data_IF_213514418989
#
_entry.id   IF_213514418989
#
_cell.length_a   1.000
_cell.length_b   1.000
_cell.length_c   1.000
_cell.angle_alpha   90.00
_cell.angle_beta   90.00
_cell.angle_gamma   90.00
#
_symmetry.space_group_name_H-M   'P 1'
#
loop_
_entity.id
_entity.type
_entity.pdbx_description
1 polymer ?
#
# COMPACT_ATOMS: atom_id res chain seq x y z
N UNK A 1 -19.36 13.71 7.63
CA UNK A 1 -18.75 14.89 7.59
C UNK A 1 -17.08 14.38 6.54
N UNK A 2 -16.64 16.18 6.22
CA UNK A 2 -15.41 15.70 5.15
C UNK A 2 -14.37 15.61 6.34
N UNK A 3 -13.24 14.95 5.80
CA UNK A 3 -12.12 14.32 6.54
C UNK A 3 -10.59 15.17 6.27
N UNK A 4 -9.54 15.30 6.82
CA UNK A 4 -8.30 15.81 6.04
C UNK A 4 -7.10 15.39 6.77
N UNK A 5 -6.32 14.89 5.96
CA UNK A 5 -4.73 14.58 6.23
C UNK A 5 -4.29 15.99 6.97
N UNK A 6 -3.87 15.84 8.01
CA UNK A 6 -2.87 17.43 8.79
C UNK A 6 -1.66 16.94 8.90
N UNK A 7 -1.03 15.88 8.96
CA UNK A 7 0.19 15.07 9.54
C UNK A 7 0.38 13.59 8.48
N UNK A 8 1.86 13.68 8.27
CA UNK A 8 2.51 12.54 7.69
C UNK A 8 3.90 11.80 7.98
N UNK A 9 4.21 10.72 8.34
CA UNK A 9 5.03 10.48 7.97
C UNK A 9 5.90 8.73 7.26
N UNK A 10 7.01 8.87 7.14
CA UNK A 10 6.96 7.86 6.01
C UNK A 10 8.19 7.26 6.63
N UNK A 11 8.67 6.06 6.70
CA UNK A 11 10.39 5.22 6.41
C UNK A 11 10.59 5.05 5.22
N UNK A 12 12.19 5.26 4.91
CA UNK A 12 12.03 4.94 3.11
C UNK A 12 12.23 3.19 3.37
N UNK A 13 11.73 2.90 1.71
CA UNK A 13 11.52 1.59 1.85
C UNK A 13 12.96 1.00 0.99
N UNK A 14 13.00 -0.56 2.27
CA UNK A 14 14.01 -1.66 1.66
C UNK A 14 14.20 -2.77 2.76
N UNK A 15 15.55 -3.08 2.78
CA UNK A 15 16.12 -3.88 3.55
C UNK A 15 16.70 -3.10 5.21
N UNK A 16 14.91 -3.06 6.12
CA UNK A 16 15.55 -2.15 7.28
C UNK A 16 16.63 -2.83 8.28
N UNK A 17 17.26 -3.34 8.30
CA UNK A 17 18.48 -4.19 9.24
C UNK A 17 18.08 -3.66 10.17
N UNK A 18 18.05 -4.11 11.22
CA UNK A 18 17.95 -3.62 12.95
C UNK A 18 16.73 -3.07 13.44
N UNK A 19 16.03 -2.76 12.53
CA UNK A 19 14.62 -2.25 12.52
C UNK A 19 13.69 -3.21 13.14
N UNK A 20 12.31 -3.17 13.62
CA UNK A 20 11.45 -4.22 13.90
C UNK A 20 10.28 -3.54 13.80
N UNK A 21 8.54 -4.24 13.75
CA UNK A 21 7.67 -3.92 13.70
C UNK A 21 7.39 -2.75 14.62
N UNK A 22 7.81 -2.81 15.75
CA UNK A 22 7.61 -2.01 16.81
C UNK A 22 8.38 -0.61 16.49
N UNK A 23 10.06 -0.80 16.18
CA UNK A 23 10.49 0.50 16.22
C UNK A 23 10.03 1.24 15.04
N UNK A 24 9.28 0.74 13.60
CA UNK A 24 9.40 1.12 12.82
C UNK A 24 7.92 2.16 12.93
N UNK A 25 6.81 1.06 13.43
CA UNK A 25 5.36 1.63 14.06
C UNK A 25 5.60 3.17 14.82
N UNK A 26 6.64 3.24 15.91
CA UNK A 26 6.91 4.00 17.29
C UNK A 26 7.45 5.47 16.13
N UNK A 27 8.39 4.67 15.41
CA UNK A 27 8.80 5.71 14.79
C UNK A 27 8.33 6.91 13.92
N UNK A 28 7.18 6.14 13.09
CA UNK A 28 6.14 7.13 12.18
C UNK A 28 5.19 7.11 12.70
N UNK A 29 4.84 7.23 14.09
CA UNK A 29 3.72 7.48 15.08
C UNK A 29 4.11 8.88 15.30
N UNK A 30 4.92 9.37 15.81
CA UNK A 30 5.61 10.05 16.49
C UNK A 30 6.13 11.21 15.58
N UNK A 31 6.43 11.22 15.01
CA UNK A 31 7.12 11.72 13.17
C UNK A 31 5.37 12.25 13.04
N UNK A 32 4.68 11.70 12.43
CA UNK A 32 3.11 12.31 12.13
C UNK A 32 2.45 13.18 13.26
N UNK A 33 2.59 12.62 14.18
CA UNK A 33 2.24 13.48 15.26
C UNK A 33 2.89 14.99 15.29
N UNK A 34 4.10 14.54 15.39
CA UNK A 34 5.06 16.06 15.31
C UNK A 34 5.05 16.96 13.97
N UNK A 35 4.67 16.11 12.68
CA UNK A 35 4.29 17.19 11.49
C UNK A 35 3.10 17.53 11.37
N UNK A 36 2.00 17.12 12.30
CA UNK A 36 0.48 17.72 12.37
C UNK A 36 0.84 18.52 13.29
N UNK A 37 1.68 18.54 13.95
CA UNK A 37 1.37 19.97 15.54
C UNK A 37 0.45 19.28 16.33
N UNK A 38 0.11 17.97 16.62
CA UNK A 38 -0.75 17.46 17.70
C UNK A 38 -0.11 17.21 18.62
N UNK A 39 -0.65 17.21 19.71
CA UNK A 39 -0.10 16.30 21.13
C UNK A 39 -1.11 14.68 21.19
N UNK A 40 0.04 14.00 21.45
CA UNK A 40 -0.74 12.46 21.68
C UNK A 40 -1.84 12.18 21.80
N UNK A 41 -2.41 13.25 23.51
CA UNK A 41 -3.19 13.10 24.16
C UNK A 41 -4.54 13.51 23.71
N UNK A 42 -4.54 14.39 22.10
CA UNK A 42 -5.37 14.69 21.84
C UNK A 42 -6.19 13.79 20.47
N UNK A 43 -4.94 12.58 20.54
CA UNK A 43 -5.73 11.77 19.32
C UNK A 43 -6.91 10.61 20.41
N UNK A 44 -7.97 10.61 19.38
CA UNK A 44 -9.22 10.13 20.02
C UNK A 44 -9.23 8.53 19.75
N UNK A 45 -8.64 8.43 18.28
CA UNK A 45 -8.59 6.42 17.87
C UNK A 45 -6.90 6.57 17.12
N UNK A 46 -6.63 5.47 17.34
CA UNK A 46 -5.50 4.64 16.37
C UNK A 46 -5.82 3.70 15.90
N UNK A 47 -5.52 3.31 14.45
CA UNK A 47 -5.97 2.45 13.25
C UNK A 47 -4.37 1.93 12.74
N UNK A 48 -4.18 0.62 13.49
CA UNK A 48 -3.00 0.14 12.51
C UNK A 48 -3.56 -0.62 11.30
N UNK A 49 -2.87 -0.50 10.09
CA UNK A 49 -2.95 -1.31 9.05
C UNK A 49 -1.64 -2.55 8.73
N UNK A 50 -1.88 -3.55 9.41
CA UNK A 50 -0.98 -4.78 9.14
C UNK A 50 -1.01 -5.87 8.78
N UNK A 51 -0.86 -6.85 7.76
CA UNK A 51 -0.97 -7.78 7.31
C UNK A 51 -0.63 -8.95 7.90
N UNK A 52 1.09 -8.65 8.01
CA UNK A 52 1.42 -9.86 8.48
C UNK A 52 1.06 -11.40 7.93
N UNK A 53 0.20 -11.92 7.89
CA UNK A 53 0.40 -13.42 7.24
C UNK A 53 1.68 -14.26 7.52
N UNK A 54 2.28 -14.24 9.09
CA UNK A 54 3.34 -14.26 9.57
C UNK A 54 4.07 -14.24 9.33
N UNK A 55 4.80 -13.22 9.14
CA UNK A 55 6.24 -12.04 8.10
C UNK A 55 6.38 -11.82 9.74
N UNK A 56 5.75 -11.67 10.85
CA UNK A 56 6.04 -11.31 12.11
C UNK A 56 5.61 -11.96 13.41
N UNK A 57 6.36 -12.58 14.30
CA UNK A 57 5.18 -13.51 15.33
C UNK A 57 4.69 -12.77 15.91
N UNK A 58 4.55 -11.54 16.23
CA UNK A 58 3.65 -10.36 16.83
C UNK A 58 2.70 -10.08 16.38
N UNK A 59 1.67 -10.51 17.59
CA UNK A 59 0.27 -9.85 16.46
C UNK A 59 -0.13 -9.09 17.48
N UNK A 60 -1.12 -8.52 17.87
CA UNK A 60 -2.41 -7.71 18.44
C UNK A 60 -1.36 -5.93 18.61
N UNK A 61 -0.64 -6.11 16.96
CA UNK A 61 0.41 -4.98 16.79
C UNK A 61 -0.72 -3.45 17.01
N UNK A 62 -1.52 -3.26 16.92
CA UNK A 62 -2.11 -1.76 17.69
C UNK A 62 -1.82 -1.59 18.64
N UNK A 63 -1.83 -2.41 19.42
CA UNK A 63 -1.12 -1.76 20.90
C UNK A 63 0.15 -1.05 21.13
N UNK A 64 1.17 -1.93 19.98
CA UNK A 64 2.39 -1.52 19.90
C UNK A 64 2.53 0.19 19.28
N UNK A 65 1.17 0.94 18.71
CA UNK A 65 1.45 2.23 18.48
C UNK A 65 1.72 2.82 19.90
N UNK A 66 0.97 2.78 20.98
CA UNK A 66 0.99 3.29 22.36
C UNK A 66 2.17 3.31 22.99
N UNK A 67 3.47 2.70 22.39
CA UNK A 67 4.62 3.07 22.89
C UNK A 67 5.14 4.25 22.69
N UNK A 68 4.40 5.04 21.21
CA UNK A 68 5.50 6.01 20.57
C UNK A 68 4.95 7.15 21.93
N UNK A 69 3.93 7.43 23.04
CA UNK A 69 3.89 8.33 23.98
C UNK A 69 3.17 7.78 24.60
N UNK A 70 3.10 7.65 26.20
CA UNK A 70 2.91 7.83 27.27
C UNK A 70 1.31 8.20 27.32
N UNK A 71 0.99 9.38 26.44
CA UNK A 71 -0.45 9.43 26.07
C UNK A 71 -1.49 9.15 25.21
N UNK A 72 -0.55 7.67 24.92
CA UNK A 72 -1.47 6.89 24.38
C UNK A 72 -2.15 6.15 24.99
N UNK A 73 -2.06 6.07 26.00
CA UNK A 73 -2.61 5.14 26.95
C UNK A 73 -3.85 5.37 26.87
N UNK A 74 -4.68 4.07 27.03
CA UNK A 74 -6.13 3.72 27.74
C UNK A 74 -6.63 4.52 26.03
N UNK A 75 -6.05 5.04 24.79
CA UNK A 75 -6.70 5.09 23.46
C UNK A 75 -6.86 4.09 23.08
N UNK A 76 -8.54 4.06 22.35
CA UNK A 76 -8.86 3.21 21.46
C UNK A 76 -7.76 2.84 20.35
N UNK A 77 -7.58 1.79 20.30
CA UNK A 77 -6.43 1.24 19.19
C UNK A 77 -6.66 0.10 18.32
N UNK A 78 -6.91 -0.41 17.18
CA UNK A 78 -7.77 -1.26 16.07
C UNK A 78 -6.99 -1.53 15.05
N UNK A 79 -6.13 -3.11 14.85
CA UNK A 79 -6.14 -3.20 13.48
C UNK A 79 -6.54 -3.73 12.41
N UNK A 80 -6.40 -3.38 11.43
CA UNK A 80 -7.54 -3.66 10.25
C UNK A 80 -6.46 -4.69 9.51
N UNK A 81 -6.99 -5.12 8.07
CA UNK A 81 -6.45 -6.40 7.40
C UNK A 81 -7.17 -6.09 6.34
N UNK A 82 -6.47 -5.75 4.87
CA UNK A 82 -6.88 -6.21 3.59
C UNK A 82 -5.76 -6.48 2.46
N UNK A 83 -5.29 -7.85 2.74
CA UNK A 83 -3.96 -7.66 2.16
C UNK A 83 -3.12 -6.79 1.83
N UNK A 84 -2.56 -6.26 0.21
CA UNK A 84 -1.73 -5.54 0.14
C UNK A 84 -2.77 -4.16 0.06
N UNK A 85 -3.76 -4.06 0.27
CA UNK A 85 -4.96 -2.94 0.45
C UNK A 85 -5.30 -2.62 1.70
N UNK A 86 -4.34 -3.12 3.09
CA UNK A 86 -4.24 -2.76 4.38
C UNK A 86 -4.22 -1.81 4.64
N UNK A 87 -3.65 -0.61 4.45
CA UNK A 87 -3.04 0.76 4.64
C UNK A 87 -4.27 1.65 4.30
N UNK A 88 -4.78 1.85 3.08
CA UNK A 88 -6.05 2.44 2.32
C UNK A 88 -7.22 1.72 3.46
N UNK A 89 -7.42 0.66 3.82
CA UNK A 89 -8.51 0.04 4.53
C UNK A 89 -8.32 0.82 5.78
N UNK A 90 -7.48 0.75 6.48
CA UNK A 90 -6.56 1.44 7.69
C UNK A 90 -7.28 3.17 7.35
N UNK A 91 -7.35 3.82 6.44
CA UNK A 91 -7.17 5.14 6.04
C UNK A 91 -9.28 5.27 6.37
N UNK A 92 -9.69 4.64 5.16
CA UNK A 92 -11.15 4.40 5.08
C UNK A 92 -11.56 3.83 6.60
N UNK A 93 -11.02 3.35 7.62
CA UNK A 93 -11.52 3.25 8.84
C UNK A 93 -11.09 4.25 9.72
N UNK A 94 -10.44 5.12 9.32
CA UNK A 94 -10.40 6.52 10.02
C UNK A 94 -10.93 7.34 9.93
N UNK A 95 -11.48 7.29 8.50
CA UNK A 95 -12.55 8.20 7.73
C UNK A 95 -13.87 8.16 8.39
N UNK A 96 -14.08 7.13 8.14
CA UNK A 96 -15.63 6.71 8.85
C UNK A 96 -15.77 7.47 10.17
N UNK A 97 -14.67 6.51 11.65
CA UNK A 97 -14.73 7.07 12.81
C UNK A 97 -14.57 8.75 12.29
N UNK A 98 -14.19 9.95 11.94
CA UNK A 98 -14.01 10.67 11.85
C UNK A 98 -15.86 11.00 11.44
N UNK A 99 -16.20 10.46 10.25
CA UNK A 99 -17.60 10.74 9.93
C UNK A 99 -18.55 10.54 10.81
N UNK A 100 -18.30 9.59 12.06
CA UNK A 100 -19.54 8.99 12.66
C UNK A 100 -19.34 10.30 13.83
N UNK A 101 -18.64 10.78 13.55
CA UNK A 101 -18.04 11.68 15.15
C UNK A 101 -17.75 10.80 16.41
N UNK A 102 -17.10 9.22 16.25
CA UNK A 102 -16.43 8.92 16.92
C UNK A 102 -15.49 9.10 17.40
N UNK A 103 -14.35 10.29 16.89
CA UNK A 103 -13.16 10.65 17.17
C UNK A 103 -12.90 12.24 16.71
N UNK A 104 -12.49 12.97 16.56
CA UNK A 104 -11.85 14.00 15.91
C UNK A 104 -10.62 13.68 15.23
N UNK A 105 -9.87 13.50 16.02
CA UNK A 105 -8.47 13.02 15.86
C UNK A 105 -8.06 11.49 15.43
N UNK A 106 -7.78 10.91 14.69
CA UNK A 106 -7.50 9.95 14.44
C UNK A 106 -5.86 9.60 13.89
N UNK A 107 -5.42 8.90 14.76
CA UNK A 107 -3.54 8.36 13.88
C UNK A 107 -3.66 7.26 13.39
N UNK A 108 -3.45 7.05 12.28
CA UNK A 108 -3.41 5.82 11.04
C UNK A 108 -2.19 5.55 10.49
N UNK A 109 -1.66 4.39 10.78
CA UNK A 109 -0.14 4.00 10.72
C UNK A 109 -0.69 2.59 10.04
N UNK A 110 0.52 1.78 8.89
CA UNK A 110 0.93 0.76 8.31
C UNK A 110 2.45 0.65 8.39
N UNK A 111 1.98 -0.48 8.62
CA UNK A 111 3.30 -1.27 8.48
C UNK A 111 4.00 -2.42 7.85
N UNK A 112 4.86 -2.94 7.54
CA UNK A 112 4.85 -4.49 7.23
C UNK A 112 6.50 -4.23 7.24
N UNK A 113 6.81 -5.65 7.90
CA UNK A 113 8.59 -5.79 7.82
C UNK A 113 8.46 -7.64 7.26
N UNK A 114 8.81 -7.46 6.02
CA UNK A 114 8.68 -8.58 5.42
C UNK A 114 10.03 -9.33 5.06
N UNK A 115 11.75 -8.35 5.10
CA UNK A 115 12.87 -8.92 4.70
C UNK A 115 13.64 -10.26 5.92
N UNK A 116 13.05 -9.83 6.96
CA UNK A 116 13.75 -10.55 8.45
C UNK A 116 13.07 -12.11 8.43
N UNK A 117 12.01 -12.36 6.91
CA UNK A 117 11.58 -13.54 7.43
C UNK A 117 13.01 -14.09 5.83
N UNK A 118 12.90 -15.83 6.05
CA UNK A 118 13.60 -16.44 4.68
C UNK A 118 12.53 -16.13 3.72
N UNK A 119 13.43 -16.09 2.38
CA UNK A 119 12.22 -15.56 1.32
C UNK A 119 11.73 -17.06 0.84
N UNK A 120 11.78 -18.23 1.16
CA UNK A 120 10.67 -19.22 0.81
C UNK A 120 9.89 -19.39 1.59
N UNK A 121 9.75 -18.79 2.79
CA UNK A 121 8.02 -18.26 3.79
C UNK A 121 7.74 -16.89 3.16
N UNK A 122 8.58 -16.00 2.82
CA UNK A 122 7.51 -14.93 2.11
C UNK A 122 7.05 -15.27 1.28
N UNK A 123 7.30 -15.96 0.23
CA UNK A 123 6.67 -16.59 -0.57
C UNK A 123 5.22 -17.24 -0.24
N UNK A 124 5.26 -18.16 0.91
CA UNK A 124 4.08 -18.70 1.31
C UNK A 124 3.10 -17.85 1.90
N UNK A 125 3.80 -16.98 2.62
CA UNK A 125 3.07 -16.09 3.39
C UNK A 125 2.15 -14.83 2.43
N UNK A 126 3.12 -14.03 1.34
CA UNK A 126 1.90 -13.52 0.38
C UNK A 126 1.03 -14.20 -0.45
N UNK A 127 1.11 -15.52 -0.54
CA UNK A 127 0.17 -16.60 -1.24
C UNK A 127 -1.34 -16.37 -0.31
N UNK A 128 -1.20 -16.40 0.84
CA UNK A 128 -2.39 -16.21 1.95
C UNK A 128 -2.67 -14.96 1.48
N UNK A 129 -2.77 -13.70 0.36
CA UNK A 129 -3.42 -12.85 -0.45
C UNK A 129 -4.07 -13.27 -1.26
N UNK A 130 -4.17 -14.51 -1.83
CA UNK A 130 -5.05 -15.66 -2.90
C UNK A 130 -5.83 -16.19 -2.28
N UNK A 131 -6.73 -16.65 -3.00
CA UNK A 131 -8.13 -18.09 -2.90
C UNK A 131 -6.62 -19.07 -2.58
N UNK A 132 -5.97 -19.67 -1.27
CA UNK A 132 -5.63 -20.55 -0.89
C UNK A 132 -6.19 -22.19 -1.55
N UNK A 133 -6.76 -21.88 -1.22
CA UNK A 133 -7.46 -23.37 -1.75
C UNK A 133 -7.28 -23.70 -2.89
N UNK A 134 -7.12 -22.86 -3.95
CA UNK A 134 -7.26 -23.13 -5.29
C UNK A 134 -6.10 -22.39 -5.97
N UNK A 135 -5.16 -21.52 -6.00
CA UNK A 135 -3.80 -20.58 -6.12
C UNK A 135 -2.56 -21.00 -5.01
N UNK A 136 -2.45 -22.14 -4.15
CA UNK A 136 -1.87 -22.66 -3.52
C UNK A 136 -0.39 -23.26 -4.36
N UNK A 137 -0.57 -23.80 -5.31
CA UNK A 137 -0.14 -24.53 -6.15
C UNK A 137 0.62 -24.02 -7.24
N UNK A 138 0.46 -22.69 -7.37
CA UNK A 138 0.80 -22.02 -8.71
C UNK A 138 2.10 -21.66 -8.49
N UNK A 139 3.00 -22.39 -10.35
CA UNK A 139 4.07 -22.07 -10.53
C UNK A 139 4.83 -20.54 -10.19
N UNK A 140 5.76 -20.46 -9.58
CA UNK A 140 5.90 -18.97 -9.37
C UNK A 140 5.29 -18.12 -7.87
N UNK A 141 4.52 -18.95 -7.55
CA UNK A 141 3.75 -18.63 -6.48
C UNK A 141 3.02 -17.50 -6.43
N UNK A 142 3.01 -15.99 -5.64
CA UNK A 142 2.49 -15.01 -5.50
C UNK A 142 2.49 -14.75 -6.80
N UNK A 143 3.60 -14.10 -7.43
CA UNK A 143 4.27 -13.37 -8.67
C UNK A 143 3.68 -14.75 -9.87
N UNK A 144 3.61 -15.59 -9.71
CA UNK A 144 2.37 -16.86 -10.31
C UNK A 144 1.42 -16.60 -11.12
N UNK A 145 0.65 -16.17 -10.35
CA UNK A 145 -0.69 -15.27 -10.31
C UNK A 145 -1.04 -14.48 -11.35
N UNK A 146 -0.12 -13.48 -10.96
CA UNK A 146 -0.04 -12.32 -11.87
C UNK A 146 0.53 -12.53 -12.86
N UNK A 147 1.39 -13.88 -12.96
CA UNK A 147 2.00 -13.81 -14.72
C UNK A 147 1.32 -14.53 -15.46
N UNK A 148 0.00 -15.47 -14.63
CA UNK A 148 -0.80 -15.81 -15.20
C UNK A 148 -1.83 -15.27 -16.08
N UNK A 149 -2.50 -14.22 -15.10
CA UNK A 149 -3.09 -13.14 -15.78
C UNK A 149 -2.83 -12.19 -16.94
N UNK A 150 -1.29 -11.76 -16.75
CA UNK A 150 -0.30 -11.00 -18.21
C UNK A 150 -0.47 -12.15 -18.82
N UNK A 151 -0.44 -13.36 -19.10
CA UNK A 151 -0.54 -14.61 -20.58
C UNK A 151 -1.80 -13.98 -21.01
N UNK A 152 -3.01 -14.40 -20.00
CA UNK A 152 -4.46 -14.21 -20.68
C UNK A 152 -4.63 -12.86 -21.05
N UNK A 153 -4.26 -11.36 -20.58
CA UNK A 153 -3.85 -10.40 -21.13
C UNK A 153 -3.86 -10.53 -22.30
N UNK A 154 -1.64 -11.18 -22.62
CA UNK A 154 -1.40 -11.13 -23.85
C UNK A 154 -2.31 -12.00 -24.76
N UNK A 155 -3.06 -13.18 -24.81
CA UNK A 155 -3.31 -13.71 -25.35
C UNK A 155 -4.69 -13.16 -25.95
N UNK A 156 -5.10 -12.20 -25.22
CA UNK A 156 -6.53 -11.64 -26.03
C UNK A 156 -6.01 -10.11 -26.66
N UNK A 157 -5.20 -9.57 -26.30
CA UNK A 157 -4.49 -8.37 -26.86
C UNK A 157 -3.66 -8.09 -27.33
N UNK A 158 -2.52 -9.21 -27.94
CA UNK A 158 -1.67 -9.44 -28.27
C UNK A 158 -0.09 -9.15 -27.30
N UNK A 159 1.41 -9.21 -27.79
CA UNK A 159 2.08 -8.96 -27.08
C UNK A 159 2.35 -7.22 -26.13
N UNK A 160 2.05 -7.30 -24.88
CA UNK A 160 2.18 -6.07 -24.40
C UNK A 160 3.42 -5.45 -23.53
N UNK A 161 4.14 -6.19 -23.91
CA UNK A 161 5.84 -6.47 -23.26
C UNK A 161 6.71 -5.37 -23.26
N UNK A 162 6.22 -4.53 -24.77
CA UNK A 162 6.55 -2.88 -24.72
C UNK A 162 6.12 -2.09 -23.85
N UNK A 163 4.31 -2.35 -23.58
CA UNK A 163 3.85 -1.20 -22.43
C UNK A 163 4.24 -1.27 -20.86
N UNK A 164 4.66 -2.82 -21.19
CA UNK A 164 5.12 -3.32 -19.86
C UNK A 164 6.72 -2.52 -19.25
N UNK A 165 7.26 -2.51 -19.85
CA UNK A 165 8.90 -2.03 -20.47
C UNK A 165 8.78 -0.71 -20.03
N UNK A 166 7.87 0.04 -20.95
CA UNK A 166 7.38 1.78 -20.36
C UNK A 166 7.26 1.98 -19.72
N UNK A 167 6.16 1.40 -18.96
CA UNK A 167 5.95 1.65 -17.64
C UNK A 167 6.78 1.48 -16.14
N UNK A 168 7.67 0.73 -16.18
CA UNK A 168 8.58 0.05 -15.59
C UNK A 168 9.68 1.11 -15.85
N UNK A 169 10.32 1.90 -17.11
CA UNK A 169 11.11 2.55 -17.06
C UNK A 169 10.68 3.58 -16.97
N UNK A 170 9.24 4.05 -16.60
CA UNK A 170 9.15 5.17 -16.55
C UNK A 170 9.23 5.54 -14.70
N UNK A 171 8.77 4.78 -13.87
CA UNK A 171 8.73 3.98 -12.75
C UNK A 171 10.46 3.73 -12.27
N UNK A 172 10.95 3.71 -12.91
CA UNK A 172 12.57 3.41 -12.23
C UNK A 172 13.75 5.14 -12.37
N UNK A 173 12.83 5.96 -13.35
CA UNK A 173 13.03 7.38 -13.86
C UNK A 173 12.77 8.12 -12.25
N UNK A 174 11.10 7.86 -12.37
CA UNK A 174 10.29 8.61 -10.76
C UNK A 174 11.55 8.13 -9.94
N UNK A 175 11.36 7.56 -9.63
CA UNK A 175 12.03 6.88 -8.42
C UNK A 175 13.92 6.86 -7.93
N UNK A 176 14.34 7.44 -9.33
CA UNK A 176 15.68 8.30 -8.65
C UNK A 176 15.05 9.29 -7.74
N UNK A 177 14.46 10.24 -7.97
CA UNK A 177 13.90 11.62 -7.25
C UNK A 177 13.40 11.49 -5.81
N UNK A 178 12.79 10.13 -6.08
CA UNK A 178 11.65 9.37 -4.37
C UNK A 178 12.68 9.07 -3.40
N UNK A 179 12.90 9.93 -2.38
CA UNK A 179 13.87 9.76 -1.36
C UNK A 179 13.71 8.28 -0.11
N UNK A 180 12.47 7.79 -0.82
CA UNK A 180 11.74 6.73 -0.02
C UNK A 180 11.78 5.21 -0.78
N UNK A 181 12.37 5.48 -2.03
CA UNK A 181 12.14 4.51 -2.78
C UNK A 181 13.38 3.60 -2.73
N UNK A 182 13.35 2.31 -2.70
CA UNK A 182 14.60 1.27 -2.82
C UNK A 182 15.40 1.44 -3.41
N UNK A 183 14.97 1.49 -5.10
CA UNK A 183 15.58 1.73 -5.75
C UNK A 183 15.93 3.29 -6.61
N UNK A 184 16.25 3.73 -6.38
CA UNK A 184 16.89 5.17 -7.10
C UNK A 184 17.74 5.32 -8.72
N UNK A 185 17.47 4.00 -9.16
CA UNK A 185 18.01 3.90 -10.95
C UNK A 185 17.35 3.94 -11.60
N UNK A 186 17.79 5.21 -12.83
CA UNK A 186 16.92 4.90 -14.25
C UNK A 186 18.18 3.83 -14.85
N UNK A 187 17.14 2.94 -14.97
CA UNK A 187 17.13 1.80 -15.90
C UNK A 187 17.06 1.89 -17.38
N UNK A 188 16.14 2.78 -17.51
CA UNK A 188 15.67 2.80 -18.91
C UNK A 188 15.02 1.89 -20.02
N UNK A 189 14.51 2.41 -21.15
CA UNK A 189 13.78 1.46 -21.92
C UNK A 189 14.27 0.15 -22.13
N UNK A 190 15.31 0.23 -22.57
CA UNK A 190 16.08 -1.07 -23.28
C UNK A 190 16.42 -2.33 -22.39
N UNK A 191 16.57 -1.92 -21.30
CA UNK A 191 17.29 -2.52 -19.98
C UNK A 191 15.59 -3.41 -19.32
N UNK A 192 14.29 -2.68 -19.28
CA UNK A 192 13.41 -3.08 -18.78
C UNK A 192 12.72 -3.73 -19.85
N UNK A 193 12.90 -3.75 -21.18
CA UNK A 193 12.13 -4.71 -22.13
C UNK A 193 13.09 -5.75 -22.50
N UNK A 194 13.96 -5.59 -22.37
CA UNK A 194 15.51 -6.92 -22.52
C UNK A 194 14.47 -8.20 -21.54
N UNK A 195 14.90 -9.24 -22.09
CA UNK A 195 15.23 -10.29 -21.12
C UNK A 195 16.77 -10.87 -21.11
N UNK A 196 17.18 -10.52 -19.54
CA UNK A 196 18.91 -10.55 -19.60
C UNK A 196 18.91 -11.47 -18.03
N UNK A 197 20.16 -11.90 -17.70
CA UNK A 197 20.49 -12.31 -16.29
C UNK A 197 19.91 -11.31 -15.80
N UNK A 198 20.40 -9.82 -15.71
CA UNK A 198 19.88 -8.67 -14.93
C UNK A 198 19.00 -8.15 -14.75
N UNK A 199 18.05 -9.04 -15.69
CA UNK A 199 16.60 -8.72 -16.16
C UNK A 199 16.16 -9.89 -16.58
N UNK A 200 16.03 -10.93 -15.33
CA UNK A 200 15.38 -12.74 -15.77
C UNK A 200 14.00 -12.68 -16.17
N UNK A 201 13.16 -13.26 -16.73
CA UNK A 201 11.79 -13.90 -16.18
C UNK A 201 11.43 -13.73 -14.89
N UNK A 202 10.31 -13.64 -14.52
CA UNK A 202 9.88 -14.23 -12.86
C UNK A 202 8.92 -15.60 -12.76
N UNK A 203 7.75 -14.71 -14.04
CA UNK A 203 6.65 -15.55 -13.82
C UNK A 203 5.94 -15.42 -14.92
N UNK A 204 5.05 -15.84 -16.54
CA UNK A 204 5.16 -16.00 -17.52
C UNK A 204 5.34 -14.60 -18.47
N UNK A 205 5.10 -13.79 -19.09
CA UNK A 205 5.47 -12.71 -19.37
C UNK A 205 6.68 -11.55 -19.17
N UNK A 206 6.27 -11.89 -17.49
CA UNK A 206 6.92 -10.88 -16.30
C UNK A 206 8.20 -10.88 -16.04
N UNK A 207 9.02 -9.98 -16.27
CA UNK A 207 10.11 -10.00 -15.90
C UNK A 207 10.48 -9.33 -14.59
N UNK A 208 11.63 -9.15 -13.65
CA UNK A 208 12.22 -8.70 -12.49
C UNK A 208 12.01 -7.22 -12.32
N UNK A 209 11.90 -6.49 -13.88
CA UNK A 209 11.28 -5.00 -13.53
C UNK A 209 10.10 -4.82 -13.64
N UNK A 210 9.45 -6.03 -14.05
CA UNK A 210 7.48 -5.65 -13.92
C UNK A 210 7.38 -6.22 -12.54
N UNK A 211 8.39 -6.51 -11.94
CA UNK A 211 7.48 -6.93 -10.69
C UNK A 211 8.38 -6.20 -9.38
N UNK A 212 7.69 -5.70 -8.17
CA UNK A 212 7.65 -5.01 -7.09
C UNK A 212 8.80 -5.47 -6.09
N UNK A 213 9.81 -5.02 -5.08
CA UNK A 213 10.79 -5.89 -4.68
C UNK A 213 9.75 -6.24 -2.99
N UNK A 214 10.38 -6.92 -2.40
CA UNK A 214 10.33 -7.51 -1.27
C UNK A 214 10.99 -6.30 -0.06
N UNK A 215 9.71 -5.54 0.61
CA UNK A 215 10.76 -4.23 1.35
C UNK A 215 10.00 -4.48 2.93
N UNK A 216 10.88 -3.40 3.44
CA UNK A 216 10.22 -3.14 4.59
C UNK A 216 9.82 -1.68 5.09
N UNK A 217 9.04 -1.44 5.60
CA UNK A 217 8.48 0.20 5.43
C UNK A 217 7.28 0.44 6.65
N UNK A 218 7.08 1.85 7.05
CA UNK A 218 6.16 2.20 7.82
C UNK A 218 5.49 3.38 7.42
N UNK A 219 4.58 4.06 7.73
CA UNK A 219 3.70 5.14 7.34
C UNK A 219 2.31 5.39 8.09
N UNK A 220 2.62 6.85 8.19
CA UNK A 220 1.18 7.22 9.63
C UNK A 220 1.03 8.52 8.75
N UNK A 221 -0.61 8.71 8.69
CA UNK A 221 -0.80 9.46 9.01
C UNK A 221 -2.06 9.95 10.12
N UNK A 222 -1.69 11.27 10.00
CA UNK A 222 -3.55 12.33 10.92
C UNK A 222 -4.17 12.85 10.24
N UNK A 223 -5.23 12.17 11.15
CA UNK A 223 -6.88 12.64 10.36
C UNK A 223 -7.53 13.22 11.04
N UNK A 224 -8.39 14.02 10.48
CA UNK A 224 -9.33 15.11 11.27
C UNK A 224 -10.27 15.92 11.00
N UNK A 225 -11.57 16.12 11.42
CA UNK A 225 -12.66 16.90 11.27
C UNK A 225 -12.58 17.94 10.26
N UNK A 226 -12.81 18.73 9.68
CA UNK A 226 -12.65 20.31 8.70
C UNK A 226 -12.17 21.53 9.81
N UNK A 227 -13.04 21.19 11.14
CA UNK A 227 -12.96 22.43 11.80
C UNK A 227 -11.92 22.91 12.68
N UNK A 228 -11.46 21.03 12.80
CA UNK A 228 -10.16 20.97 13.70
C UNK A 228 -8.95 21.61 12.48
N UNK A 229 -8.65 20.87 11.49
CA UNK A 229 -8.20 21.46 10.22
C UNK A 229 -7.92 22.46 9.84
N UNK A 230 -8.95 23.39 10.11
CA UNK A 230 -8.85 24.69 10.03
C UNK A 230 -7.83 25.83 11.02
N UNK A 231 -7.50 25.29 12.28
CA UNK A 231 -6.88 25.65 13.62
C UNK A 231 -5.07 25.16 13.16
N UNK A 232 -5.07 24.57 11.82
CA UNK A 232 -3.54 24.19 12.05
C UNK A 232 -2.87 24.39 10.21
N UNK A 233 -1.96 24.03 10.66
CA UNK A 233 -0.65 25.16 9.19
C UNK A 233 -1.17 24.52 7.43
N UNK A 234 -1.34 22.95 7.94
CA UNK A 234 -2.12 22.20 6.78
C UNK A 234 -2.93 21.24 6.77
N UNK A 235 -3.52 21.28 5.86
CA UNK A 235 -4.48 20.19 5.74
C UNK A 235 -4.80 19.96 3.67
N UNK A 236 -4.50 18.31 3.64
CA UNK A 236 -5.11 17.47 2.39
C UNK A 236 -6.77 16.98 2.39
N UNK A 237 -7.77 18.08 1.92
CA UNK A 237 -9.06 17.31 2.19
C UNK A 237 -9.23 16.03 1.27
N UNK A 238 -9.95 14.73 2.06
CA UNK A 238 -10.57 13.74 0.72
C UNK A 238 -11.24 14.60 0.11
N UNK A 239 -11.73 14.33 -1.59
CA UNK A 239 -12.83 14.80 -2.23
C UNK A 239 -13.41 13.16 -2.61
N UNK A 240 -12.83 12.37 -2.49
CA UNK A 240 -13.10 11.23 -2.58
C UNK A 240 -12.81 10.01 -1.75
N UNK A 241 -13.29 9.02 -1.61
CA UNK A 241 -12.74 7.76 -1.42
C UNK A 241 -13.67 6.61 -1.42
N UNK A 242 -13.59 5.76 -1.58
CA UNK A 242 -13.87 4.67 -2.52
C UNK A 242 -13.31 3.33 -2.05
N UNK A 243 -14.07 2.29 -1.55
CA UNK A 243 -13.72 1.10 -1.46
C UNK A 243 -14.39 -0.27 -1.98
N UNK A 244 -14.26 -0.96 -3.04
CA UNK A 244 -14.49 -2.20 -3.63
C UNK A 244 -14.03 -3.63 -3.51
N UNK A 245 -14.27 -4.24 -3.29
CA UNK A 245 -14.30 -5.63 -3.28
C UNK A 245 -14.78 -6.59 -4.38
N UNK A 246 -13.54 -7.70 -4.92
CA UNK A 246 -14.14 -8.58 -5.91
C UNK A 246 -13.95 -9.60 -5.27
N UNK A 247 -14.10 -10.42 -6.02
CA UNK A 247 -14.00 -12.48 -5.71
C UNK A 247 -12.69 -12.42 -4.89
N UNK A 248 -12.12 -13.24 -4.08
CA UNK A 248 -10.76 -13.63 -3.72
C UNK A 248 -9.81 -13.98 -4.56
N UNK A 249 -10.68 -15.31 -5.27
CA UNK A 249 -10.05 -16.01 -6.50
C UNK A 249 -10.09 -15.10 -7.56
N UNK A 250 -8.21 -14.61 -7.44
CA UNK A 250 -8.10 -13.51 -8.58
C UNK A 250 -8.08 -14.16 -9.95
N UNK A 251 -7.56 -15.15 -10.37
CA UNK A 251 -7.75 -15.97 -11.93
C UNK A 251 -9.43 -15.75 -12.40
N UNK A 252 -10.30 -16.43 -11.45
CA UNK A 252 -11.53 -16.03 -11.79
C UNK A 252 -12.25 -14.79 -12.35
N UNK A 253 -11.72 -13.73 -11.78
CA UNK A 253 -11.97 -12.11 -11.52
C UNK A 253 -11.06 -12.06 -13.13
N UNK A 254 -9.86 -12.50 -13.55
CA UNK A 254 -9.60 -12.15 -14.76
C UNK A 254 -9.81 -13.01 -15.79
N UNK A 255 -10.60 -13.91 -15.68
CA UNK A 255 -11.62 -14.78 -16.43
C UNK A 255 -13.02 -14.45 -17.07
N UNK A 256 -13.84 -13.90 -16.19
CA UNK A 256 -14.76 -13.36 -15.87
C UNK A 256 -15.30 -11.81 -16.59
N UNK A 257 -13.72 -11.09 -16.07
CA UNK A 257 -13.88 -9.94 -16.47
C UNK A 257 -13.94 -9.21 -17.69
N UNK A 258 -15.16 -9.43 -18.46
CA UNK A 258 -15.57 -8.65 -19.27
C UNK A 258 -16.15 -7.63 -19.11
N UNK A 259 -16.39 -7.22 -17.77
CA UNK A 259 -17.29 -6.12 -17.47
C UNK A 259 -16.03 -4.89 -16.94
N UNK A 260 -14.97 -4.93 -16.03
CA UNK A 260 -14.57 -4.77 -15.09
C UNK A 260 -13.52 -3.69 -16.13
N UNK A 261 -12.98 -4.99 -17.27
CA UNK A 261 -12.03 -4.09 -17.96
C UNK A 261 -12.70 -2.62 -18.78
N UNK A 262 -14.13 -2.73 -19.29
CA UNK A 262 -14.88 -1.82 -19.80
C UNK A 262 -14.89 -0.94 -18.81
N UNK A 263 -15.09 -0.95 -17.25
CA UNK A 263 -15.41 -0.34 -15.85
C UNK A 263 -14.00 0.93 -16.05
N UNK A 264 -12.72 0.33 -15.51
CA UNK A 264 -11.61 1.14 -16.11
C UNK A 264 -11.33 1.58 -17.27
N UNK A 265 -11.92 1.52 -18.21
CA UNK A 265 -11.40 1.94 -19.23
C UNK A 265 -13.11 2.84 -19.11
N UNK A 266 -13.89 3.27 -18.59
CA UNK A 266 -15.07 4.08 -18.69
C UNK A 266 -14.36 5.12 -17.31
N UNK A 267 -13.51 5.07 -16.47
CA UNK A 267 -12.90 6.11 -15.92
C UNK A 267 -11.59 6.83 -16.47
N UNK A 268 -11.64 7.20 -17.78
CA UNK A 268 -11.49 8.12 -18.68
C UNK A 268 -12.33 9.11 -17.65
N UNK A 269 -11.69 9.84 -16.83
CA UNK A 269 -12.53 11.06 -16.09
C UNK A 269 -12.20 12.08 -17.07
N UNK A 270 -13.12 12.45 -18.00
CA UNK A 270 -13.25 13.69 -19.18
C UNK A 270 -12.37 14.83 -18.72
N UNK A 271 -11.30 15.14 -18.84
CA UNK A 271 -10.40 16.07 -18.53
C UNK A 271 -11.01 17.48 -19.50
N UNK A 272 -12.10 18.21 -19.48
CA UNK A 272 -12.98 18.44 -19.47
C UNK A 272 -13.10 20.04 -18.65
N UNK A 273 -12.59 20.32 -17.99
CA UNK A 273 -13.35 21.59 -17.22
C UNK A 273 -12.59 22.58 -18.34
N UNK A 274 -13.88 22.73 -19.25
CA UNK A 274 -13.58 24.69 -20.04
C UNK A 274 -13.37 25.42 -18.99
N UNK A 275 -12.03 26.22 -19.36
CA UNK A 275 -12.17 27.55 -19.13
C UNK A 275 -13.30 28.43 -19.91
N UNK A 276 -14.22 28.94 -18.66
CA UNK A 276 -14.78 29.93 -19.64
C UNK A 276 -14.84 30.75 -18.07
N UNK A 277 -15.05 32.09 -18.08
CA UNK A 277 -15.35 33.14 -17.26
C UNK A 277 -15.26 32.86 -15.57
#
# INVERSE_FOLDING_TARGET
>A
MSACIVGWAHTPFGKLAGETVESLIVRVAGEALGDAAIDAKDVGEIVLGHFNAGFSPQDFTASLVLQASPDLRFKRATRVENACATGSAAVHQGLKTIAAGAARIVLVVGVEQMTATPAAEVGRNLLKASYVREEADIDGGFAGIFGKIASLYFQRWGDQSDALARIAAKNHKNGVRNPYAQIRKDLGYDFCRTESEKNPRVAGPLKRTDCSLVSDGAAALVLTDVETALKLNKAVVFRAAQHVQDFLHVLRGAEQDRKSTRLNSSHEIPSRMSSSA
#
